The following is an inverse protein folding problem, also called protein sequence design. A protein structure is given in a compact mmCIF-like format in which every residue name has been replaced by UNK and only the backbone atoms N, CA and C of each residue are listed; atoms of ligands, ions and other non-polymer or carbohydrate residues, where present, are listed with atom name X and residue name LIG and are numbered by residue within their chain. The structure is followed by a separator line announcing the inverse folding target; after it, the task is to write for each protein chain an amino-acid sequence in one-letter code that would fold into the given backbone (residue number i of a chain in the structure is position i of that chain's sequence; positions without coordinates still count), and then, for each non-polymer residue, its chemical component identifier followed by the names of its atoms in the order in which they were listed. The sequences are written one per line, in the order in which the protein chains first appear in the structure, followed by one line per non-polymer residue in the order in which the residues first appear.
data_IF_144060737861
#
_entry.id   IF_144060737861
#
_cell.length_a   1.000
_cell.length_b   1.000
_cell.length_c   1.000
_cell.angle_alpha   90.00
_cell.angle_beta   90.00
_cell.angle_gamma   90.00
#
_symmetry.space_group_name_H-M   'P 1'
#
loop_
_entity.id
_entity.type
_entity.pdbx_description
1 polymer ?
#
# COMPACT_ATOMS: atom_id res chain seq x y z
N UNK A 1 -27.94 58.63 15.30
CA UNK A 1 -28.28 58.31 14.01
C UNK A 1 -26.39 58.89 13.61
N UNK A 2 -25.53 57.70 13.40
CA UNK A 2 -23.97 57.71 13.19
C UNK A 2 -23.74 56.05 11.54
N UNK A 3 -23.77 56.67 10.84
CA UNK A 3 -23.17 56.30 9.76
C UNK A 3 -22.22 55.45 9.61
N UNK A 4 -21.56 55.01 9.00
CA UNK A 4 -19.80 53.83 8.13
C UNK A 4 -19.92 52.65 9.06
N UNK A 5 -19.38 51.77 8.21
CA UNK A 5 -18.12 51.08 8.30
C UNK A 5 -18.35 49.80 7.28
N UNK A 6 -17.98 49.56 5.96
CA UNK A 6 -16.94 48.95 5.50
C UNK A 6 -17.24 47.15 4.94
N UNK A 7 -17.51 47.31 4.01
CA UNK A 7 -17.39 45.52 3.35
C UNK A 7 -16.05 45.23 3.29
N UNK A 8 -15.86 43.80 3.93
CA UNK A 8 -14.69 43.05 3.19
C UNK A 8 -15.20 41.85 2.91
N UNK A 9 -14.94 41.40 1.71
CA UNK A 9 -14.42 40.34 0.77
C UNK A 9 -13.73 39.29 1.08
N UNK A 10 -14.17 38.41 1.21
CA UNK A 10 -13.36 37.24 1.25
C UNK A 10 -13.96 35.72 0.49
N UNK A 11 -13.95 35.82 -0.47
CA UNK A 11 -14.28 34.19 -0.90
C UNK A 11 -13.34 33.14 -0.35
N UNK A 12 -13.90 32.85 0.43
CA UNK A 12 -13.52 30.84 0.44
C UNK A 12 -13.54 30.09 -0.64
N UNK A 13 -13.00 30.13 -1.55
CA UNK A 13 -12.93 29.20 -2.44
C UNK A 13 -13.05 27.57 -1.57
N UNK A 14 -13.95 26.95 -1.60
CA UNK A 14 -14.00 25.58 -1.49
C UNK A 14 -13.08 24.99 -2.80
N UNK A 15 -11.86 24.91 -2.87
CA UNK A 15 -11.21 23.65 -3.43
C UNK A 15 -11.75 22.69 -3.36
N UNK A 16 -12.86 22.24 -4.16
CA UNK A 16 -12.59 20.92 -4.56
C UNK A 16 -11.75 20.09 -5.17
N UNK A 17 -10.38 19.62 -4.28
CA UNK A 17 -9.82 18.97 -4.46
C UNK A 17 -10.48 17.88 -4.23
N UNK A 18 -10.87 17.06 -5.12
CA UNK A 18 -11.40 15.31 -5.12
C UNK A 18 -10.25 14.84 -4.46
N UNK A 19 -9.85 14.09 -3.20
CA UNK A 19 -9.14 13.40 -2.49
C UNK A 19 -8.41 12.82 -3.05
N UNK A 20 -6.89 12.40 -3.44
CA UNK A 20 -6.55 11.27 -3.71
C UNK A 20 -7.16 9.78 -3.58
N UNK A 21 -7.67 8.93 -4.33
CA UNK A 21 -7.71 7.95 -4.22
C UNK A 21 -7.91 7.45 -2.90
N UNK A 22 -8.84 7.18 -2.52
CA UNK A 22 -9.11 6.55 -0.78
C UNK A 22 -8.53 4.84 -0.81
N UNK A 23 -6.97 5.03 -0.83
CA UNK A 23 -5.90 3.51 -1.04
C UNK A 23 -5.98 3.14 0.32
N UNK A 24 -7.14 2.10 -0.04
CA UNK A 24 -7.14 1.36 1.19
C UNK A 24 -5.56 0.87 1.73
N UNK A 25 -5.45 1.27 3.12
CA UNK A 25 -4.19 1.74 3.37
C UNK A 25 -3.47 0.92 4.85
N UNK A 26 -5.16 -0.05 5.12
CA UNK A 26 -4.72 -1.16 6.12
C UNK A 26 -5.26 -2.75 5.44
N UNK A 27 -4.80 -4.00 5.51
CA UNK A 27 -5.32 -4.55 4.91
C UNK A 27 -5.09 -5.73 5.77
N UNK A 28 -6.57 -6.45 5.85
CA UNK A 28 -6.14 -7.96 6.38
C UNK A 28 -5.43 -9.33 6.14
N UNK A 29 -5.11 -9.99 6.32
CA UNK A 29 -4.17 -11.54 5.69
C UNK A 29 -5.40 -12.16 5.00
N UNK A 30 -6.61 -12.24 5.80
CA UNK A 30 -7.61 -12.87 4.82
C UNK A 30 -8.54 -12.02 3.41
N UNK A 31 -8.64 -10.94 3.56
CA UNK A 31 -8.57 -9.69 2.68
C UNK A 31 -7.60 -10.00 1.30
N UNK A 32 -6.19 -9.94 1.62
CA UNK A 32 -5.18 -10.14 0.69
C UNK A 32 -5.14 -11.11 0.31
N UNK A 33 -5.36 -12.62 0.97
CA UNK A 33 -5.46 -13.85 0.48
C UNK A 33 -6.92 -13.37 -0.60
N UNK A 34 -8.21 -13.44 -0.56
CA UNK A 34 -9.13 -13.13 -1.12
C UNK A 34 -8.91 -12.21 -2.60
N UNK A 35 -7.98 -11.22 -2.01
CA UNK A 35 -7.40 -10.45 -3.50
C UNK A 35 -7.23 -10.81 -4.84
N UNK A 36 -5.58 -11.71 -3.53
CA UNK A 36 -4.82 -12.04 -4.51
C UNK A 36 -5.64 -13.52 -5.69
N UNK A 37 -6.73 -14.17 -5.33
CA UNK A 37 -7.21 -15.39 -5.48
C UNK A 37 -8.36 -14.76 -7.13
N UNK A 38 -8.46 -13.41 -6.47
CA UNK A 38 -9.50 -12.80 -7.76
C UNK A 38 -8.83 -12.07 -8.84
N UNK A 39 -6.87 -12.08 -8.48
CA UNK A 39 -6.28 -11.07 -9.40
C UNK A 39 -5.23 -11.98 -10.05
N UNK A 40 -5.40 -13.37 -9.35
CA UNK A 40 -3.88 -14.27 -9.60
C UNK A 40 -4.08 -14.24 -11.40
N UNK A 41 -4.90 -14.37 -12.76
CA UNK A 41 -4.43 -14.12 -13.88
C UNK A 41 -3.98 -12.85 -14.50
N UNK A 42 -4.35 -11.73 -13.64
CA UNK A 42 -4.11 -10.40 -14.24
C UNK A 42 -2.78 -9.70 -13.90
N UNK A 43 -2.21 -10.46 -12.33
CA UNK A 43 -1.23 -9.58 -11.78
C UNK A 43 -0.11 -10.41 -12.04
N UNK A 44 1.05 -9.56 -12.46
CA UNK A 44 2.34 -9.72 -12.88
C UNK A 44 3.31 -10.75 -12.93
N UNK A 45 3.10 -10.80 -11.17
CA UNK A 45 3.55 -11.89 -10.26
C UNK A 45 2.81 -13.15 -10.17
N UNK A 46 1.95 -13.22 -10.78
CA UNK A 46 0.87 -14.77 -10.85
C UNK A 46 0.63 -15.07 -9.12
N UNK A 47 -0.19 -14.16 -8.51
CA UNK A 47 -0.67 -14.07 -7.04
C UNK A 47 0.55 -14.12 -6.45
N UNK A 48 2.19 -13.95 -6.80
CA UNK A 48 3.10 -13.69 -5.51
C UNK A 48 2.60 -12.14 -4.87
N UNK A 49 3.00 -11.47 -4.11
CA UNK A 49 3.59 -10.66 -3.33
C UNK A 49 4.96 -9.96 -3.23
N UNK A 50 5.35 -9.07 -3.55
CA UNK A 50 6.97 -8.73 -2.92
C UNK A 50 6.94 -7.94 -2.22
N UNK A 51 7.51 -8.50 -1.17
CA UNK A 51 7.88 -8.03 0.20
C UNK A 51 8.73 -7.13 0.12
N UNK A 52 8.55 -5.87 0.88
CA UNK A 52 9.14 -4.35 1.01
C UNK A 52 9.95 -4.47 2.37
N UNK A 53 9.67 -5.05 3.47
CA UNK A 53 9.76 -4.64 5.14
C UNK A 53 8.72 -4.68 5.21
N UNK A 54 8.87 -4.52 6.82
CA UNK A 54 8.36 -3.93 8.28
C UNK A 54 8.64 -2.88 8.98
N UNK A 55 7.85 -1.90 9.24
CA UNK A 55 8.35 -1.30 10.32
C UNK A 55 7.34 -1.46 11.49
N UNK A 56 7.38 -0.43 12.29
CA UNK A 56 7.07 -0.71 13.87
C UNK A 56 5.24 -1.37 13.95
N UNK A 57 4.62 -0.75 12.80
CA UNK A 57 3.11 -1.40 12.93
C UNK A 57 2.74 -2.29 12.14
N UNK A 58 3.56 -2.36 10.78
CA UNK A 58 3.08 -3.06 9.52
C UNK A 58 3.74 -3.71 8.91
N UNK A 59 3.47 -4.60 8.00
CA UNK A 59 4.36 -5.54 7.43
C UNK A 59 4.13 -4.66 5.45
N UNK A 60 4.56 -4.44 5.13
CA UNK A 60 4.58 -3.50 3.65
C UNK A 60 4.51 -4.89 2.10
N UNK A 61 3.75 -4.93 1.71
CA UNK A 61 3.98 -5.59 0.05
C UNK A 61 3.30 -4.82 -0.78
N UNK A 62 3.79 -5.22 -2.28
CA UNK A 62 3.07 -4.94 -3.43
C UNK A 62 2.82 -5.70 -4.02
N UNK A 63 2.10 -5.59 -5.15
CA UNK A 63 1.76 -6.52 -6.20
C UNK A 63 1.56 -5.18 -7.31
N UNK A 64 2.00 -6.14 -8.90
CA UNK A 64 1.57 -5.53 -9.84
C UNK A 64 0.47 -6.10 -10.92
N UNK A 65 -0.41 -5.56 -11.46
CA UNK A 65 -1.55 -6.07 -12.03
C UNK A 65 -1.84 -4.76 -13.26
N UNK A 66 -1.44 -5.79 -14.31
CA UNK A 66 -0.71 -5.22 -15.60
C UNK A 66 0.38 -3.79 -15.56
N UNK A 67 -0.33 -2.68 -15.61
CA UNK A 67 0.34 -1.59 -15.61
C UNK A 67 0.44 -0.88 -13.86
N UNK A 68 -0.18 -1.28 -12.81
CA UNK A 68 -1.09 -0.60 -11.84
C UNK A 68 -0.17 -1.58 -10.83
N UNK A 69 0.51 -0.89 -10.32
CA UNK A 69 1.04 -0.99 -8.27
C UNK A 69 -0.01 -1.44 -7.75
N UNK A 70 -0.30 -2.29 -7.00
CA UNK A 70 -1.02 -2.27 -5.70
C UNK A 70 -0.23 -2.10 -4.35
N UNK A 71 -0.66 -1.86 -3.94
CA UNK A 71 0.22 -1.75 -1.95
C UNK A 71 -0.56 -2.23 -0.99
N UNK A 72 -0.37 -3.43 -0.32
CA UNK A 72 -0.67 -3.58 0.82
C UNK A 72 -0.12 -3.99 1.96
N UNK A 73 -0.56 -3.06 2.92
CA UNK A 73 -0.15 -3.07 4.64
C UNK A 73 -0.95 -3.73 5.18
N UNK A 74 -0.35 -4.82 5.98
CA UNK A 74 -0.79 -5.61 6.84
C UNK A 74 -0.37 -4.94 7.98
N UNK A 75 -1.26 -5.36 9.50
CA UNK A 75 -0.57 -5.14 10.41
C UNK A 75 0.12 -6.21 11.00
N UNK A 76 1.50 -5.89 11.90
CA UNK A 76 2.44 -6.66 12.35
C UNK A 76 2.14 -8.04 13.02
N UNK A 77 0.92 -7.73 13.91
CA UNK A 77 0.83 -8.40 14.92
C UNK A 77 -0.31 -9.80 14.48
N UNK A 78 -1.00 -9.18 13.12
CA UNK A 78 -1.63 -10.03 12.72
C UNK A 78 -0.94 -11.08 11.35
N UNK A 79 0.52 -10.97 11.46
CA UNK A 79 1.09 -12.21 10.19
C UNK A 79 2.46 -11.84 10.66
N UNK A 80 3.00 -13.20 10.91
CA UNK A 80 4.31 -13.50 11.70
C UNK A 80 5.40 -14.05 10.23
N UNK A 81 6.20 -13.13 9.76
CA UNK A 81 7.18 -12.78 8.51
C UNK A 81 8.62 -13.48 9.23
N UNK A 82 9.15 -14.73 8.59
CA UNK A 82 10.46 -15.43 9.71
C UNK A 82 11.50 -14.44 9.46
N UNK A 83 11.67 -14.17 7.90
CA UNK A 83 12.44 -13.46 7.20
C UNK A 83 12.65 -12.17 7.18
N UNK A 84 11.73 -11.08 8.59
CA UNK A 84 12.03 -9.91 8.10
C UNK A 84 12.87 -9.10 7.84
N UNK A 85 12.79 -8.14 7.26
CA UNK A 85 13.38 -6.82 6.95
C UNK A 85 13.09 -5.62 7.38
N UNK A 86 13.91 -4.94 7.47
CA UNK A 86 13.51 -3.37 7.97
C UNK A 86 12.82 -2.80 6.67
N UNK A 87 11.63 -1.70 6.76
CA UNK A 87 11.47 -1.16 5.83
C UNK A 87 12.37 0.09 5.18
N UNK A 88 11.97 0.19 4.12
CA UNK A 88 13.05 1.19 3.42
C UNK A 88 12.27 2.15 2.01
N UNK A 89 12.32 3.25 2.62
CA UNK A 89 11.54 3.88 1.10
C UNK A 89 12.63 4.88 0.43
N UNK A 90 14.04 4.76 0.75
CA UNK A 90 15.44 5.46 -0.17
C UNK A 90 14.56 5.03 -1.63
N UNK A 91 15.22 6.47 -2.56
CA UNK A 91 14.97 6.09 -3.65
C UNK A 91 16.11 5.48 -4.54
N UNK A 92 17.04 5.11 -3.65
CA UNK A 92 18.27 3.88 -4.22
C UNK A 92 17.66 2.47 -4.03
N UNK A 93 16.74 2.27 -3.25
CA UNK A 93 16.19 0.84 -2.73
C UNK A 93 15.67 0.40 -3.51
N UNK A 94 16.35 -1.39 -3.51
CA UNK A 94 14.97 -2.18 -4.70
C UNK A 94 13.60 -2.30 -4.21
N UNK A 95 13.09 -2.36 -5.11
CA UNK A 95 11.33 -1.85 -4.88
C UNK A 95 10.91 -2.97 -3.80
N UNK A 96 11.58 -4.23 -3.59
CA UNK A 96 11.25 -4.94 -2.15
C UNK A 96 12.75 -6.18 -1.94
N UNK A 97 12.52 -6.69 -1.40
CA UNK A 97 13.43 -8.17 -0.91
C UNK A 97 13.31 -9.04 -1.76
N UNK A 98 11.93 -9.81 -1.30
CA UNK A 98 12.07 -11.16 -1.92
C UNK A 98 10.09 -11.49 -1.97
N UNK A 99 10.18 -12.08 -3.28
CA UNK A 99 8.20 -12.71 -3.47
C UNK A 99 8.14 -13.65 -2.11
N UNK A 100 6.79 -13.76 -1.50
CA UNK A 100 5.88 -14.05 -1.24
C UNK A 100 4.57 -14.79 -1.97
N UNK A 101 4.34 -15.77 -1.10
CA UNK A 101 2.85 -16.36 -1.49
C UNK A 101 1.65 -16.43 -0.16
N UNK A 102 0.53 -15.38 -0.57
CA UNK A 102 -0.23 -15.34 0.53
C UNK A 102 -1.27 -16.68 0.67
N UNK A 103 -1.17 -17.42 -0.36
CA UNK A 103 -2.11 -18.78 -0.41
C UNK A 103 -1.19 -19.66 0.32
N UNK A 104 -0.12 -19.57 0.36
CA UNK A 104 0.99 -20.60 1.53
C UNK A 104 1.34 -19.49 2.49
N UNK A 105 0.58 -19.16 3.34
CA UNK A 105 0.92 -17.86 4.49
C UNK A 105 1.89 -17.19 4.19
N UNK A 106 2.12 -16.53 3.44
CA UNK A 106 2.83 -15.67 2.88
C UNK A 106 4.64 -16.15 3.23
N UNK A 107 5.16 -17.62 2.81
CA UNK A 107 6.25 -17.86 3.13
C UNK A 107 7.00 -17.51 1.24
N UNK A 108 8.31 -17.00 2.00
CA UNK A 108 9.23 -16.44 1.02
C UNK A 108 9.60 -17.54 0.00
N UNK A 109 9.36 -17.54 -1.61
CA UNK A 109 8.92 -17.93 -2.62
C UNK A 109 10.46 -17.91 -3.02
N UNK A 110 10.98 -16.90 -3.49
CA UNK A 110 12.27 -16.07 -4.32
C UNK A 110 12.70 -15.08 -4.03
N UNK A 111 14.11 -14.57 -4.42
CA UNK A 111 14.46 -13.32 -4.24
C UNK A 111 13.93 -12.12 -5.34
N UNK A 112 13.92 -10.99 -4.71
CA UNK A 112 13.68 -10.09 -5.75
C UNK A 112 14.75 -9.77 -6.53
N UNK A 113 15.50 -10.06 -7.71
CA UNK A 113 16.49 -9.82 -8.72
C UNK A 113 15.48 -8.88 -9.52
N UNK A 114 16.54 -7.62 -9.69
CA UNK A 114 16.44 -6.49 -10.35
C UNK A 114 17.54 -6.79 -11.57
#
# INVERSE_FOLDING_TARGET
MKTKLVLFFSLFIFGCTLPQSLRKTEWTVPEVKEWVNKNEKYSTWKGLLLYRGSDTARHHFISRVMDEFVWFDIKRAELVVPEEKPYSTQSSAPLGYYYVDPKQDFVRVKDYDH
#
